data_IF_317617183320
#
_entry.id   IF_317617183320
#
_cell.length_a   1.000
_cell.length_b   1.000
_cell.length_c   1.000
_cell.angle_alpha   90.00
_cell.angle_beta   90.00
_cell.angle_gamma   90.00
#
_symmetry.space_group_name_H-M   'P 1'
#
loop_
_entity.id
_entity.type
_entity.pdbx_description
1 polymer ?
#
# COMPACT_ATOMS: atom_id res chain seq x y z
N UNK A 1 -13.22 17.47 2.81
CA UNK A 1 -14.27 17.69 1.60
C UNK A 1 -15.16 17.29 1.17
N UNK A 2 -16.06 18.55 1.01
CA UNK A 2 -17.75 18.07 1.07
C UNK A 2 -17.90 17.01 -0.07
N UNK A 3 -18.77 16.38 -0.50
CA UNK A 3 -19.33 15.07 -1.60
C UNK A 3 -19.36 16.15 -2.32
N UNK A 4 -20.36 17.43 -2.68
CA UNK A 4 -20.42 18.09 -3.43
C UNK A 4 -18.85 18.98 -4.27
N UNK A 5 -17.69 18.60 -3.56
CA UNK A 5 -16.55 18.86 -4.17
C UNK A 5 -15.77 17.68 -4.94
N UNK A 6 -16.24 16.25 -4.36
CA UNK A 6 -15.78 15.12 -4.83
C UNK A 6 -16.28 15.27 -6.58
N UNK A 7 -17.32 15.31 -6.53
CA UNK A 7 -18.30 15.30 -7.87
C UNK A 7 -17.40 16.79 -9.11
N UNK A 8 -17.21 17.65 -8.56
CA UNK A 8 -16.52 18.39 -8.93
C UNK A 8 -14.96 18.83 -8.86
N UNK A 9 -14.61 17.69 -8.54
CA UNK A 9 -12.95 17.13 -8.40
C UNK A 9 -12.32 16.76 -9.78
N UNK A 10 -13.38 15.86 -10.10
CA UNK A 10 -13.15 14.73 -11.70
C UNK A 10 -13.79 15.26 -12.77
N UNK A 11 -14.32 16.33 -12.74
CA UNK A 11 -14.60 16.94 -14.01
C UNK A 11 -15.46 16.38 -14.76
N UNK A 12 -15.95 16.85 -16.15
CA UNK A 12 -16.50 15.72 -17.36
C UNK A 12 -15.89 14.98 -17.96
N UNK A 13 -14.61 14.58 -17.95
CA UNK A 13 -13.78 13.90 -18.69
C UNK A 13 -13.80 12.45 -18.27
N UNK A 14 -14.39 12.29 -17.37
CA UNK A 14 -14.11 10.98 -16.60
C UNK A 14 -16.02 9.95 -17.02
N UNK A 15 -16.03 8.81 -17.53
CA UNK A 15 -16.85 7.85 -17.55
C UNK A 15 -18.13 8.39 -16.54
N UNK A 16 -19.50 7.74 -17.09
CA UNK A 16 -20.56 8.15 -16.17
C UNK A 16 -20.73 7.40 -14.99
N UNK A 17 -19.93 5.79 -15.26
CA UNK A 17 -19.72 5.03 -13.84
C UNK A 17 -19.11 5.45 -13.35
N UNK A 18 -17.98 6.08 -13.70
CA UNK A 18 -16.76 6.47 -12.28
C UNK A 18 -17.50 7.78 -11.62
N UNK A 19 -18.15 8.62 -12.50
CA UNK A 19 -19.09 9.94 -11.72
C UNK A 19 -19.66 9.30 -10.64
N UNK A 20 -20.66 8.56 -10.90
CA UNK A 20 -21.92 7.87 -9.83
C UNK A 20 -20.90 6.98 -9.08
N UNK A 21 -20.16 6.29 -9.12
CA UNK A 21 -19.14 5.75 -8.21
C UNK A 21 -18.71 6.68 -7.63
N UNK A 22 -17.52 7.58 -7.59
CA UNK A 22 -16.90 8.53 -6.82
C UNK A 22 -18.31 9.60 -5.87
N UNK A 23 -19.35 9.64 -6.79
CA UNK A 23 -20.56 10.61 -6.56
C UNK A 23 -21.09 10.04 -4.71
N UNK A 24 -21.13 8.94 -4.86
CA UNK A 24 -21.07 8.40 -3.39
C UNK A 24 -20.47 8.00 -2.41
N UNK A 25 -18.87 8.43 -2.34
CA UNK A 25 -17.96 7.88 -2.01
C UNK A 25 -18.13 8.74 -0.44
N UNK A 26 -17.67 7.88 0.71
CA UNK A 26 -17.98 8.79 2.18
C UNK A 26 -16.26 8.50 2.33
N UNK A 27 -16.00 9.40 3.24
CA UNK A 27 -15.44 9.34 4.02
C UNK A 27 -15.32 8.52 5.63
N UNK A 28 -13.93 7.23 5.25
CA UNK A 28 -14.19 6.39 6.00
C UNK A 28 -13.15 6.25 6.79
N UNK A 29 -11.84 6.75 6.51
CA UNK A 29 -10.80 7.20 7.51
C UNK A 29 -10.30 8.86 6.92
N UNK A 30 -10.89 9.82 8.11
CA UNK A 30 -10.34 10.72 7.85
C UNK A 30 -8.39 10.86 8.08
N UNK A 31 -7.92 11.75 7.31
CA UNK A 31 -6.71 11.94 7.13
C UNK A 31 -5.57 12.84 8.44
N UNK A 32 -6.64 13.02 9.38
CA UNK A 32 -5.68 13.03 10.36
C UNK A 32 -5.39 11.90 11.54
N UNK A 33 -6.69 10.82 11.58
CA UNK A 33 -6.24 9.85 12.01
C UNK A 33 -5.08 8.59 11.21
N UNK A 34 -5.11 9.06 9.37
CA UNK A 34 -4.50 8.60 8.96
C UNK A 34 -2.54 8.70 9.22
N UNK A 35 -2.30 10.18 9.05
CA UNK A 35 -1.21 10.75 9.59
C UNK A 35 -0.99 10.35 11.19
N UNK A 36 -1.68 9.93 11.94
CA UNK A 36 -1.25 9.44 13.35
C UNK A 36 -1.08 7.70 13.35
N UNK A 37 -1.65 7.23 12.32
CA UNK A 37 -1.43 6.02 12.04
C UNK A 37 0.07 5.79 11.75
N UNK A 38 0.33 6.30 10.33
CA UNK A 38 1.42 6.46 9.76
C UNK A 38 2.96 6.83 10.66
N UNK A 39 2.36 7.92 11.71
CA UNK A 39 3.67 7.93 12.81
C UNK A 39 3.90 7.22 13.35
N UNK A 40 2.97 6.48 14.08
CA UNK A 40 3.01 5.29 15.22
C UNK A 40 3.78 3.80 14.20
N UNK A 41 3.29 3.58 12.87
CA UNK A 41 4.06 2.88 11.80
C UNK A 41 5.01 3.11 11.67
N UNK A 42 5.45 4.12 11.55
CA UNK A 42 7.35 4.75 11.44
C UNK A 42 8.45 4.53 13.06
N UNK A 43 7.65 4.69 14.13
CA UNK A 43 8.42 4.47 15.20
C UNK A 43 8.19 2.77 15.17
N UNK A 44 7.03 1.84 15.19
CA UNK A 44 7.19 0.71 15.10
C UNK A 44 8.54 0.07 14.14
N UNK A 45 8.81 0.61 12.98
CA UNK A 45 9.47 0.12 11.94
C UNK A 45 10.92 0.81 12.38
N UNK A 46 11.14 2.12 12.92
CA UNK A 46 12.52 2.51 13.26
C UNK A 46 12.80 1.22 14.10
N UNK A 47 12.13 0.84 15.43
CA UNK A 47 12.59 -0.14 16.24
C UNK A 47 13.00 -1.37 15.63
N UNK A 48 12.15 -2.34 14.99
CA UNK A 48 12.53 -3.15 14.02
C UNK A 48 13.82 -3.22 13.48
N UNK A 49 14.14 -2.26 12.46
CA UNK A 49 15.52 -1.93 11.89
C UNK A 49 16.35 -1.26 12.59
N UNK A 50 16.27 -1.06 14.08
CA UNK A 50 17.17 0.10 14.30
C UNK A 50 18.76 -0.01 14.66
N UNK A 51 19.42 -1.85 14.49
CA UNK A 51 20.77 -1.86 14.49
C UNK A 51 20.91 -2.06 12.84
N UNK A 52 19.97 -2.25 11.48
CA UNK A 52 19.86 -2.71 10.26
C UNK A 52 19.77 -1.16 9.18
N UNK A 53 20.05 -1.86 8.55
CA UNK A 53 20.36 -0.72 7.16
C UNK A 53 19.04 -1.10 6.22
N UNK A 54 17.81 -0.86 6.58
CA UNK A 54 17.06 -1.66 5.18
C UNK A 54 16.80 -1.19 3.73
N UNK A 55 16.50 -1.79 2.97
CA UNK A 55 16.07 -1.46 1.58
C UNK A 55 14.69 -1.21 1.57
N UNK A 56 14.31 -0.33 1.25
CA UNK A 56 12.86 -0.14 1.18
C UNK A 56 12.23 -0.08 -0.16
N UNK A 57 11.74 -1.32 -0.42
CA UNK A 57 10.50 -1.42 -1.78
C UNK A 57 9.15 -0.73 -1.42
N UNK A 58 8.50 -0.20 -2.12
CA UNK A 58 7.44 0.02 -2.37
C UNK A 58 6.54 -0.17 -3.29
N UNK A 59 5.74 -1.19 -3.72
CA UNK A 59 4.58 -0.91 -4.24
C UNK A 59 4.40 -0.10 -5.35
N UNK A 60 4.73 0.11 -6.91
CA UNK A 60 4.69 1.86 -7.79
C UNK A 60 2.73 1.78 -7.77
N UNK A 61 2.22 0.81 -7.90
CA UNK A 61 0.94 0.52 -7.70
C UNK A 61 0.27 1.54 -6.85
N UNK A 62 0.09 1.25 -5.76
CA UNK A 62 -0.72 1.86 -4.85
C UNK A 62 0.15 2.52 -3.61
N UNK A 63 1.54 2.26 -2.88
CA UNK A 63 2.02 2.39 -1.94
C UNK A 63 2.89 4.20 -1.85
N UNK A 64 3.08 4.71 -3.23
CA UNK A 64 4.07 5.65 -3.60
C UNK A 64 3.74 6.70 -2.37
N UNK A 65 2.24 6.97 -1.96
CA UNK A 65 1.59 8.10 -0.68
C UNK A 65 2.26 7.89 0.29
N UNK A 66 2.40 6.39 0.77
CA UNK A 66 2.74 5.89 2.43
C UNK A 66 3.88 5.97 2.56
N UNK A 67 4.62 4.99 1.30
CA UNK A 67 5.92 5.91 1.25
C UNK A 67 6.72 6.96 1.44
N UNK A 68 6.08 7.55 0.78
CA UNK A 68 6.60 9.38 0.73
C UNK A 68 6.02 9.80 2.30
N UNK A 69 5.39 8.93 3.17
CA UNK A 69 4.75 9.45 4.63
C UNK A 69 6.05 9.15 5.39
N UNK A 70 6.50 7.86 5.08
CA UNK A 70 7.08 7.31 5.73
C UNK A 70 8.65 7.17 5.71
N UNK A 71 9.18 7.94 4.49
CA UNK A 71 10.77 8.29 4.42
C UNK A 71 10.94 9.79 5.57
N UNK A 72 10.14 10.27 5.33
CA UNK A 72 10.44 11.62 6.40
C UNK A 72 10.30 11.10 7.42
N UNK A 73 10.16 10.33 8.28
CA UNK A 73 9.65 9.78 9.83
C UNK A 73 10.78 8.70 10.23
N UNK A 74 11.11 8.37 9.40
CA UNK A 74 11.97 7.00 9.82
C UNK A 74 13.21 7.25 10.26
N UNK A 75 13.69 7.40 11.58
CA UNK A 75 14.74 8.03 11.80
C UNK A 75 16.14 6.62 11.86
N UNK A 76 16.02 5.69 11.34
CA UNK A 76 17.41 4.91 10.30
C UNK A 76 17.89 5.36 8.91
N UNK A 77 19.22 5.07 8.94
CA UNK A 77 19.61 4.85 7.38
C UNK A 77 18.70 3.61 6.31
N UNK A 78 18.74 4.32 5.46
CA UNK A 78 17.23 3.49 4.25
C UNK A 78 18.12 4.05 2.77
N UNK A 79 18.05 2.60 2.20
CA UNK A 79 18.30 2.42 1.04
C UNK A 79 17.28 2.18 -0.02
N UNK A 80 16.31 2.71 -0.91
CA UNK A 80 15.50 3.05 -1.69
C UNK A 80 15.32 2.45 -3.26
N UNK A 81 13.72 2.19 -3.27
CA UNK A 81 13.84 1.40 -4.61
C UNK A 81 12.20 1.22 -4.11
N UNK A 82 11.56 0.70 -5.90
CA UNK A 82 10.33 0.38 -5.93
C UNK A 82 10.31 -0.69 -6.61
N UNK A 83 9.20 -1.68 -6.60
CA UNK A 83 9.24 -3.01 -7.23
C UNK A 83 7.11 -2.81 -7.89
N UNK A 84 6.68 -3.75 -9.10
CA UNK A 84 5.68 -4.06 -9.55
C UNK A 84 5.75 -5.39 -9.89
N UNK A 85 4.38 -5.86 -9.37
CA UNK A 85 4.15 -7.31 -9.49
C UNK A 85 3.01 -7.47 -10.87
N UNK A 86 3.75 -7.55 -12.11
CA UNK A 86 3.35 -8.23 -13.43
C UNK A 86 2.39 -9.97 -13.37
N UNK A 87 1.24 -9.70 -13.30
CA UNK A 87 0.82 -11.00 -13.92
C UNK A 87 0.84 -11.41 -15.30
N UNK A 88 1.19 -12.57 -15.77
CA UNK A 88 1.75 -12.92 -16.98
C UNK A 88 0.23 -13.59 -17.57
N UNK A 89 -0.36 -12.72 -18.47
CA UNK A 89 -1.47 -13.24 -18.85
C UNK A 89 -1.54 -14.50 -19.76
N UNK A 90 -0.14 -15.04 -20.26
CA UNK A 90 -0.29 -15.59 -21.62
C UNK A 90 0.09 -17.46 -21.06
N UNK A 91 -0.21 -17.47 -19.89
CA UNK A 91 0.12 -18.70 -19.38
C UNK A 91 -1.20 -19.34 -18.46
N UNK A 92 -1.48 -20.43 -18.80
CA UNK A 92 -2.81 -21.13 -18.15
C UNK A 92 -3.02 -21.08 -16.64
N UNK A 93 -2.24 -20.62 -16.21
CA UNK A 93 -1.61 -19.94 -14.96
C UNK A 93 -0.90 -18.89 -14.28
N UNK A 94 -1.25 -18.03 -13.88
CA UNK A 94 -0.75 -16.81 -13.78
C UNK A 94 0.27 -16.58 -13.08
N UNK A 95 0.90 -16.05 -13.67
CA UNK A 95 3.16 -16.58 -13.11
C UNK A 95 3.13 -14.89 -13.19
N UNK A 96 3.57 -14.54 -11.44
CA UNK A 96 3.67 -13.37 -11.04
C UNK A 96 5.04 -13.06 -11.42
N UNK A 97 5.43 -11.97 -11.84
CA UNK A 97 6.72 -11.15 -11.58
C UNK A 97 7.05 -10.20 -11.03
N UNK A 98 7.80 -9.90 -10.43
CA UNK A 98 8.52 -9.05 -9.47
C UNK A 98 9.43 -8.42 -9.83
N UNK A 99 9.74 -6.73 -10.54
CA UNK A 99 11.00 -6.39 -10.82
C UNK A 99 10.74 -5.04 -9.91
N UNK A 100 12.03 -5.46 -9.01
CA UNK A 100 12.67 -4.17 -8.30
C UNK A 100 13.83 -3.74 -8.61
N UNK A 101 13.78 -2.29 -8.56
CA UNK A 101 14.62 -1.30 -9.03
C UNK A 101 16.45 -1.61 -8.13
N UNK A 102 16.33 -2.50 -7.30
CA UNK A 102 17.64 -2.10 -6.73
C UNK A 102 17.63 -3.89 -6.15
N UNK A 103 19.12 -4.31 -5.85
CA UNK A 103 19.22 -5.63 -5.36
C UNK A 103 18.69 -6.38 -4.19
N UNK A 104 18.06 -7.07 -3.46
CA UNK A 104 17.75 -7.88 -2.74
C UNK A 104 18.79 -8.47 -1.80
N UNK A 105 19.83 -8.92 -2.69
CA UNK A 105 20.48 -9.60 -2.20
C UNK A 105 21.44 -9.53 -0.82
N UNK A 106 21.87 -9.98 0.33
CA UNK A 106 22.72 -9.67 1.44
C UNK A 106 21.65 -8.64 2.10
N UNK A 107 20.35 -8.39 2.20
CA UNK A 107 19.93 -7.11 2.59
C UNK A 107 18.56 -7.30 3.64
N UNK A 108 17.94 -6.60 4.15
CA UNK A 108 16.87 -6.22 4.89
C UNK A 108 16.09 -5.84 4.19
N UNK A 109 15.39 -6.57 4.10
CA UNK A 109 13.96 -5.61 3.05
C UNK A 109 12.48 -4.99 3.87
N UNK A 110 12.54 -4.07 3.50
CA UNK A 110 10.34 -3.58 3.96
C UNK A 110 10.31 -3.40 2.63
N UNK A 111 9.28 -4.22 2.35
CA UNK A 111 7.98 -4.26 1.77
C UNK A 111 7.19 -2.81 2.18
N UNK A 112 6.57 -1.96 0.74
CA UNK A 112 5.52 -1.32 1.02
C UNK A 112 4.36 -1.32 0.67
N UNK A 113 3.15 -1.98 0.94
CA UNK A 113 2.11 -1.86 0.14
C UNK A 113 1.19 -0.48 0.76
N UNK A 114 0.46 -0.33 -0.69
CA UNK A 114 -1.15 1.12 0.06
C UNK A 114 -2.07 -0.10 0.68
N UNK A 115 -2.69 -1.12 -0.07
CA UNK A 115 -3.64 -1.86 0.22
C UNK A 115 -3.06 -3.82 0.12
N UNK A 116 -2.61 -3.74 1.59
CA UNK A 116 -2.18 -5.57 1.16
C UNK A 116 -3.56 -6.55 1.31
N UNK A 117 -3.91 -6.89 0.56
CA UNK A 117 -5.41 -7.25 -0.23
C UNK A 117 -5.81 -8.86 0.50
N UNK A 118 -4.55 -9.71 0.00
CA UNK A 118 -4.24 -11.12 0.24
C UNK A 118 -2.72 -11.44 0.87
N UNK A 119 -2.68 -12.77 0.94
CA UNK A 119 -1.61 -13.49 1.51
C UNK A 119 -0.87 -13.81 0.24
N UNK A 120 -1.11 -14.26 -0.78
CA UNK A 120 -0.51 -14.50 -1.92
C UNK A 120 0.32 -13.81 -2.63
N UNK A 121 -0.01 -12.18 -2.71
CA UNK A 121 0.99 -11.25 -3.00
C UNK A 121 1.90 -11.11 -1.92
N UNK A 122 1.84 -11.03 -0.59
CA UNK A 122 2.57 -10.76 0.21
C UNK A 122 3.36 -12.53 0.21
N UNK A 123 2.87 -13.64 0.04
CA UNK A 123 4.41 -14.84 0.26
C UNK A 123 5.12 -14.35 -1.28
N UNK A 124 4.30 -13.97 -2.35
CA UNK A 124 5.05 -14.26 -3.53
C UNK A 124 6.22 -13.33 -3.14
N UNK A 125 5.93 -11.87 -2.95
CA UNK A 125 7.71 -11.22 -2.57
C UNK A 125 8.38 -11.24 -1.83
N UNK A 126 7.92 -12.24 -0.97
CA UNK A 126 8.54 -13.15 0.44
C UNK A 126 9.30 -13.82 -0.09
N UNK A 127 8.76 -15.13 -0.48
CA UNK A 127 9.64 -16.22 -1.28
C UNK A 127 10.74 -15.80 -2.19
N UNK A 128 10.15 -14.71 -3.18
CA UNK A 128 10.88 -14.26 -4.20
C UNK A 128 11.72 -13.69 -3.46
N UNK A 129 12.02 -12.93 -2.50
CA UNK A 129 13.13 -12.06 -2.21
C UNK A 129 14.47 -13.11 -1.07
N UNK A 130 13.56 -14.13 -0.49
CA UNK A 130 14.03 -15.20 0.10
C UNK A 130 14.99 -16.31 -1.02
N UNK A 131 14.50 -16.40 -1.97
CA UNK A 131 15.21 -17.00 -3.17
C UNK A 131 16.18 -16.50 -3.87
N UNK A 132 16.38 -15.15 -3.60
CA UNK A 132 17.20 -13.92 -4.11
C UNK A 132 18.34 -13.61 -2.87
N UNK A 133 18.36 -13.78 -1.70
CA UNK A 133 19.14 -13.93 -0.58
C UNK A 133 18.75 -12.97 -0.17
N UNK A 134 17.56 -12.57 0.13
CA UNK A 134 17.27 -11.53 1.51
C UNK A 134 18.01 -12.18 2.59
N UNK A 135 18.23 -11.16 3.74
CA UNK A 135 17.79 -12.08 4.98
C UNK A 135 17.04 -11.67 5.99
N UNK A 136 16.42 -10.66 5.65
CA UNK A 136 15.08 -10.04 6.66
C UNK A 136 14.05 -9.54 5.62
N UNK A 137 12.85 -9.57 6.19
CA UNK A 137 11.98 -9.29 5.24
C UNK A 137 10.55 -9.07 6.50
N UNK A 138 10.21 -7.52 6.39
CA UNK A 138 8.98 -7.22 6.79
C UNK A 138 8.14 -6.50 5.96
N UNK A 139 6.98 -6.42 5.80
CA UNK A 139 5.94 -5.81 5.29
C UNK A 139 5.02 -4.93 5.81
N UNK A 140 4.76 -3.83 5.71
CA UNK A 140 4.20 -2.55 5.86
C UNK A 140 3.05 -2.35 4.74
N UNK A 141 1.80 -1.81 5.33
CA UNK A 141 0.85 -1.56 4.81
C UNK A 141 -0.12 -0.40 5.08
N UNK A 142 -0.79 0.46 4.34
CA UNK A 142 -1.62 1.33 4.79
C UNK A 142 -2.84 0.75 5.51
N UNK A 143 -3.46 -0.26 4.51
CA UNK A 143 -4.30 -0.92 4.96
C UNK A 143 -4.23 -2.93 4.88
N UNK A 144 -4.61 -2.98 5.63
CA UNK A 144 -4.79 -4.60 5.79
C UNK A 144 -5.93 -5.70 5.21
N UNK A 145 -6.67 -6.33 5.09
CA UNK A 145 -7.71 -7.38 5.34
C UNK A 145 -8.00 -7.77 6.67
N UNK A 146 -8.97 -7.95 7.16
CA UNK A 146 -9.41 -8.81 7.79
C UNK A 146 -9.42 -10.25 7.47
N UNK A 147 -9.04 -10.95 7.94
CA UNK A 147 -9.32 -12.72 7.69
C UNK A 147 -8.24 -13.28 7.62
N UNK A 148 -7.04 -13.15 6.44
CA UNK A 148 -6.62 -14.58 6.05
C UNK A 148 -5.15 -14.64 6.11
N UNK A 149 -4.96 -15.41 7.38
CA UNK A 149 -3.48 -15.48 7.72
C UNK A 149 -2.41 -13.97 7.98
N UNK A 150 -2.87 -13.01 8.09
CA UNK A 150 -2.07 -11.71 8.03
C UNK A 150 -1.96 -11.17 9.32
N UNK A 151 -2.35 -12.25 10.79
CA UNK A 151 -2.23 -11.73 11.71
C UNK A 151 -0.81 -10.92 12.67
N UNK A 152 0.27 -11.69 11.72
CA UNK A 152 1.75 -11.03 11.85
C UNK A 152 1.54 -9.66 11.23
N UNK A 153 1.04 -9.32 10.24
CA UNK A 153 1.24 -8.00 10.00
C UNK A 153 0.90 -7.33 10.03
N UNK A 154 -0.43 -7.12 10.90
CA UNK A 154 -1.36 -5.93 11.71
C UNK A 154 -0.02 -5.04 12.51
N UNK A 155 1.12 -5.76 12.69
CA UNK A 155 1.47 -5.43 13.36
C UNK A 155 1.95 -3.97 12.56
N UNK A 156 2.40 -4.22 11.55
CA UNK A 156 3.18 -3.09 10.71
C UNK A 156 2.33 -2.06 9.46
N UNK A 157 1.13 -2.49 10.08
CA UNK A 157 0.37 -1.71 9.03
C UNK A 157 -1.06 -0.92 9.92
N UNK A 158 -1.32 0.35 9.37
CA UNK A 158 -2.07 1.33 9.76
C UNK A 158 -3.22 0.90 9.97
N UNK A 159 -3.79 0.53 9.41
CA UNK A 159 -5.33 -0.18 9.57
C UNK A 159 -5.54 -1.46 9.53
N UNK A 160 -6.98 -2.43 10.21
CA UNK A 160 -7.30 -3.21 9.91
C UNK A 160 -8.28 -3.40 9.06
N UNK A 161 -8.92 -3.45 7.78
CA UNK A 161 -10.33 -2.85 7.80
C UNK A 161 -11.15 -4.65 6.91
N UNK A 162 -12.32 -4.59 6.73
CA UNK A 162 -13.14 -5.13 6.30
C UNK A 162 -12.90 -5.51 4.49
N UNK A 163 -13.61 -5.83 3.55
CA UNK A 163 -14.06 -5.54 2.32
C UNK A 163 -14.16 -4.32 1.75
N UNK A 164 -13.99 -3.79 2.02
CA UNK A 164 -14.84 -2.25 1.55
C UNK A 164 -13.43 -1.74 0.95
N UNK A 165 -14.15 -1.51 -0.82
CA UNK A 165 -13.36 -1.02 -1.43
C UNK A 165 -13.34 0.66 -1.38
N UNK A 166 -11.59 0.88 -0.92
CA UNK A 166 -11.02 2.11 -0.89
C UNK A 166 -10.27 2.84 -1.55
N UNK A 167 -10.88 4.07 -1.46
CA UNK A 167 -9.38 4.85 -2.74
C UNK A 167 -9.19 6.31 -1.56
N UNK A 168 -8.04 7.09 -2.19
CA UNK A 168 -7.17 7.90 -1.78
C UNK A 168 -6.01 7.50 -1.23
N UNK A 169 -5.16 9.07 -0.52
CA UNK A 169 -4.00 8.35 0.06
C UNK A 169 -3.03 7.46 -1.04
N UNK A 170 -3.11 7.60 -2.34
CA UNK A 170 -2.61 6.25 -2.84
C UNK A 170 -3.34 5.36 -3.43
N UNK A 171 -4.41 5.04 -2.90
CA UNK A 171 -5.28 3.57 -3.55
C UNK A 171 -6.27 4.26 -4.82
N UNK A 172 -6.00 4.07 -5.28
CA UNK A 172 -7.19 4.04 -6.46
C UNK A 172 -7.94 3.35 -7.09
N UNK A 173 -9.10 3.70 -7.82
CA UNK A 173 -9.95 2.91 -8.87
C UNK A 173 -10.32 2.98 -10.00
N UNK A 174 -9.92 1.86 -10.87
CA UNK A 174 -10.02 2.44 -12.21
C UNK A 174 -9.11 3.41 -12.73
N UNK A 175 -7.83 3.68 -11.96
CA UNK A 175 -6.51 4.84 -11.87
C UNK A 175 -7.12 6.77 -11.60
N UNK A 176 -7.90 5.97 -10.93
CA UNK A 176 -8.63 7.36 -10.18
C UNK A 176 -8.75 7.40 -8.89
N UNK A 177 -8.36 8.78 -8.51
CA UNK A 177 -8.58 8.99 -6.50
C UNK A 177 -7.58 8.73 -5.62
N UNK A 178 -6.39 8.48 -5.84
CA UNK A 178 -5.17 8.14 -5.47
C UNK A 178 -4.53 9.48 -4.74
N UNK A 179 -5.03 10.66 -5.43
CA UNK A 179 -4.57 11.69 -4.84
C UNK A 179 -5.99 12.48 -3.91
N UNK A 180 -6.78 11.61 -3.76
CA UNK A 180 -7.29 12.28 -2.44
C UNK A 180 -7.18 11.90 -0.96
N UNK A 181 -7.26 12.94 -0.27
CA UNK A 181 -6.63 13.48 1.01
C UNK A 181 -6.98 12.39 2.50
N UNK A 182 -8.08 11.79 2.04
CA UNK A 182 -8.61 11.08 3.06
C UNK A 182 -8.41 9.33 2.63
N UNK A 183 -9.00 8.53 3.08
CA UNK A 183 -9.40 6.97 2.80
C UNK A 183 -11.04 7.24 2.82
N UNK A 184 -11.32 6.90 1.46
CA UNK A 184 -13.21 6.85 1.10
C UNK A 184 -13.56 5.50 0.64
N UNK A 185 -14.52 5.24 1.44
CA UNK A 185 -15.13 3.86 0.58
C UNK A 185 -16.46 4.35 -0.63
N UNK A 186 -15.90 3.60 -1.40
CA UNK A 186 -16.69 3.20 -2.44
C UNK A 186 -17.94 2.05 -1.82
N UNK A 187 -18.24 1.66 -1.24
CA UNK A 187 -19.17 0.46 -1.12
C UNK A 187 -20.42 1.54 -0.34
N UNK A 188 -21.86 1.37 -1.02
CA UNK A 188 -22.58 1.86 -0.40
C UNK A 188 -23.01 0.91 0.45
N UNK A 189 -23.56 1.52 1.73
CA UNK A 189 -23.90 0.90 3.10
C UNK A 189 -25.23 0.11 2.69
#
# INVERSE_FOLDING_TARGET
MNIDSLHNFFGSDISTKTQELFGSAEVFIPRDKILRAVDQLAIRLTVAFRYDRPVILFNLKDAGWLFGCLIQRLQIPVALGCFEIEEDAEEDKPAWRIKPTVSVENKHILFVFGDLKNTHEKEFVSNWSLKHGAIKILNASLVIRAGDGLSSDRRYSCFSIGQESLVGCGLSRDGHGSNLPDLYSLDHG
#
